data_IF_671101757870
#
_entry.id   IF_671101757870
#
_cell.length_a   1.000
_cell.length_b   1.000
_cell.length_c   1.000
_cell.angle_alpha   90.00
_cell.angle_beta   90.00
_cell.angle_gamma   90.00
#
_symmetry.space_group_name_H-M   'P 1'
#
loop_
_entity.id
_entity.type
_entity.pdbx_description
1 polymer ?
#
# COMPACT_ATOMS: atom_id res chain seq x y z
N UNK A 1 15.52 -67.07 -0.92
CA UNK A 1 14.57 -66.14 -1.69
C UNK A 1 14.40 -65.03 -0.83
N UNK A 2 14.38 -64.01 -1.02
CA UNK A 2 15.03 -62.94 -2.53
C UNK A 2 15.12 -61.85 -2.12
N UNK A 3 16.19 -60.58 -1.73
CA UNK A 3 16.27 -59.43 -1.71
C UNK A 3 16.09 -58.95 -3.40
N UNK A 4 15.08 -57.51 -3.72
CA UNK A 4 15.92 -56.69 -4.28
C UNK A 4 16.34 -55.36 -3.61
N UNK A 5 17.39 -55.05 -4.13
CA UNK A 5 18.46 -54.64 -4.54
C UNK A 5 18.07 -52.98 -5.09
N UNK A 6 19.66 -52.52 -4.86
CA UNK A 6 19.58 -50.94 -5.35
C UNK A 6 19.05 -49.99 -6.12
N UNK A 7 18.66 -48.76 -5.95
CA UNK A 7 19.63 -47.49 -7.10
C UNK A 7 19.30 -46.31 -6.66
N UNK A 8 20.19 -46.02 -6.08
CA UNK A 8 21.11 -44.67 -5.58
C UNK A 8 20.82 -43.68 -7.27
N UNK A 9 19.75 -42.25 -7.43
CA UNK A 9 20.24 -41.51 -7.96
C UNK A 9 20.19 -40.44 -7.65
N UNK A 10 21.60 -39.98 -7.60
CA UNK A 10 22.55 -38.68 -7.90
C UNK A 10 21.65 -38.20 -9.29
N UNK A 11 21.32 -36.80 -9.04
CA UNK A 11 21.13 -36.00 -10.43
C UNK A 11 21.64 -34.67 -9.61
N UNK A 12 22.88 -34.46 -10.36
CA UNK A 12 23.77 -33.15 -10.33
C UNK A 12 23.19 -31.97 -10.84
N UNK A 13 23.69 -31.17 -9.82
CA UNK A 13 23.52 -29.26 -10.79
C UNK A 13 23.52 -29.27 -11.87
N UNK A 14 22.62 -28.30 -11.81
CA UNK A 14 23.54 -27.46 -13.58
C UNK A 14 22.88 -25.88 -13.25
N UNK A 15 23.43 -25.04 -12.83
CA UNK A 15 23.22 -23.82 -12.10
C UNK A 15 23.46 -22.66 -14.05
N UNK A 16 22.24 -22.52 -14.72
CA UNK A 16 22.52 -21.73 -15.83
C UNK A 16 22.02 -20.33 -15.67
N UNK A 17 23.84 -19.31 -15.47
CA UNK A 17 23.26 -18.09 -15.83
C UNK A 17 22.83 -17.75 -17.17
N UNK A 18 21.71 -17.46 -17.32
CA UNK A 18 21.86 -17.02 -18.87
C UNK A 18 21.34 -15.33 -18.62
N UNK A 19 22.45 -14.45 -19.43
CA UNK A 19 22.45 -12.98 -19.15
C UNK A 19 21.20 -12.48 -19.85
N UNK A 20 21.01 -10.87 -19.60
CA UNK A 20 20.02 -9.65 -20.44
C UNK A 20 20.01 -9.99 -21.49
N UNK A 21 19.24 -10.38 -22.33
CA UNK A 21 18.74 -9.99 -23.05
C UNK A 21 17.13 -8.84 -22.92
N UNK A 22 17.96 -7.92 -23.95
CA UNK A 22 16.94 -6.78 -23.93
C UNK A 22 15.67 -7.17 -24.91
N UNK A 23 14.40 -7.08 -24.15
CA UNK A 23 13.11 -7.47 -25.05
C UNK A 23 12.34 -6.41 -25.09
N UNK A 24 12.34 -5.18 -25.98
CA UNK A 24 10.91 -4.47 -26.20
C UNK A 24 10.50 -4.59 -26.20
N UNK A 25 9.35 -4.11 -24.98
CA UNK A 25 8.05 -3.98 -24.92
C UNK A 25 7.66 -3.09 -25.32
N UNK A 26 6.21 -3.95 -26.77
CA UNK A 26 5.48 -2.87 -27.51
C UNK A 26 4.45 -1.63 -26.86
N UNK A 27 4.51 -0.74 -27.29
CA UNK A 27 4.10 0.81 -26.94
C UNK A 27 2.21 0.46 -26.53
N UNK A 28 1.74 -0.14 -25.70
CA UNK A 28 0.57 0.34 -25.79
C UNK A 28 -0.08 1.40 -25.48
N UNK A 29 -1.01 1.86 -26.50
CA UNK A 29 -1.66 2.82 -27.22
C UNK A 29 -2.67 2.95 -26.07
N UNK A 30 -2.70 4.79 -26.02
CA UNK A 30 -3.34 5.26 -24.93
C UNK A 30 -4.55 5.15 -25.59
N UNK A 31 -5.97 5.34 -24.21
CA UNK A 31 -7.19 5.30 -24.51
C UNK A 31 -7.85 6.38 -23.12
N UNK A 32 -7.14 7.52 -22.92
CA UNK A 32 -7.46 8.80 -22.40
C UNK A 32 -9.18 8.63 -23.30
N UNK A 33 -10.57 8.16 -22.07
CA UNK A 33 -11.56 8.70 -22.20
C UNK A 33 -12.07 9.95 -21.66
N UNK A 34 -11.68 10.38 -22.96
CA UNK A 34 -12.52 12.04 -22.89
C UNK A 34 -13.82 11.77 -22.82
N UNK A 35 -14.54 12.12 -21.60
CA UNK A 35 -16.18 12.48 -21.26
C UNK A 35 -15.84 13.84 -21.77
N UNK A 36 -16.88 14.09 -23.19
CA UNK A 36 -17.43 14.66 -23.93
C UNK A 36 -18.45 15.11 -23.05
N UNK A 37 -18.46 16.31 -22.62
CA UNK A 37 -19.55 17.25 -21.68
C UNK A 37 -20.26 17.46 -23.42
N UNK A 38 -21.51 16.76 -24.05
CA UNK A 38 -22.90 17.51 -25.02
C UNK A 38 -23.30 18.18 -23.97
N UNK A 39 -23.55 19.89 -24.30
CA UNK A 39 -23.64 20.60 -23.96
C UNK A 39 -24.70 20.86 -24.67
N UNK A 40 -26.42 20.49 -24.59
CA UNK A 40 -27.18 20.40 -25.62
C UNK A 40 -27.67 21.98 -25.58
N UNK A 41 -27.31 22.68 -26.77
CA UNK A 41 -28.09 24.06 -26.93
C UNK A 41 -29.64 23.59 -28.10
N UNK A 42 -30.77 24.39 -26.79
CA UNK A 42 -31.78 24.15 -27.46
C UNK A 42 -31.34 25.62 -28.85
N UNK A 43 -31.55 25.19 -30.23
CA UNK A 43 -31.45 25.88 -31.15
C UNK A 43 -33.23 26.18 -31.61
N UNK A 44 -33.70 27.61 -31.96
CA UNK A 44 -34.37 28.03 -32.87
C UNK A 44 -35.71 27.85 -32.73
N UNK A 45 -36.65 29.39 -32.72
CA UNK A 45 -37.71 29.62 -32.19
C UNK A 45 -38.15 31.19 -32.43
N UNK A 46 -38.02 31.93 -33.71
CA UNK A 46 -38.45 33.38 -33.54
C UNK A 46 -39.51 32.70 -35.03
N UNK A 47 -40.46 33.32 -34.88
CA UNK A 47 -40.83 35.05 -35.86
C UNK A 47 -41.51 35.76 -34.84
N UNK A 48 -41.04 37.13 -35.03
CA UNK A 48 -41.95 37.89 -34.66
C UNK A 48 -41.51 39.20 -34.25
N UNK A 49 -41.72 40.51 -34.45
CA UNK A 49 -42.17 41.67 -34.42
C UNK A 49 -40.55 42.73 -34.46
N UNK A 50 -40.72 43.83 -35.18
CA UNK A 50 -39.60 45.41 -34.98
C UNK A 50 -40.40 46.25 -34.25
N UNK A 51 -39.25 46.50 -32.89
CA UNK A 51 -39.02 47.97 -32.93
C UNK A 51 -37.53 47.78 -32.44
N UNK A 52 -37.17 48.88 -32.59
CA UNK A 52 -35.54 49.62 -31.96
C UNK A 52 -36.32 50.54 -30.94
N UNK A 53 -35.88 49.86 -29.81
CA UNK A 53 -36.06 50.84 -28.80
C UNK A 53 -35.05 50.59 -27.62
N UNK A 54 -35.22 51.86 -26.63
CA UNK A 54 -33.54 52.38 -26.08
C UNK A 54 -33.57 51.42 -24.46
N UNK A 55 -32.27 51.25 -23.88
CA UNK A 55 -31.54 50.73 -22.84
C UNK A 55 -32.82 50.68 -21.55
N UNK A 56 -32.72 49.76 -20.90
CA UNK A 56 -32.92 49.42 -19.18
C UNK A 56 -32.78 47.90 -19.61
N UNK A 57 -31.37 47.56 -19.13
CA UNK A 57 -30.82 46.24 -18.56
C UNK A 57 -31.65 45.56 -17.40
N UNK A 58 -33.01 45.07 -17.78
CA UNK A 58 -33.69 44.57 -17.23
C UNK A 58 -33.28 43.37 -16.44
N UNK A 59 -32.41 43.13 -15.06
CA UNK A 59 -31.63 42.31 -14.57
C UNK A 59 -33.39 41.26 -14.42
N UNK A 60 -32.55 39.68 -14.53
CA UNK A 60 -33.98 38.67 -14.22
C UNK A 60 -33.84 39.16 -12.37
N UNK A 61 -35.29 39.05 -11.62
CA UNK A 61 -35.39 39.23 -10.37
C UNK A 61 -35.35 37.57 -9.92
N UNK A 62 -34.00 37.80 -9.33
CA UNK A 62 -33.28 36.53 -8.64
C UNK A 62 -34.32 36.16 -7.07
N UNK A 63 -35.20 35.76 -7.64
CA UNK A 63 -35.84 35.26 -6.17
C UNK A 63 -35.42 33.70 -5.76
N UNK A 64 -35.49 33.72 -4.56
CA UNK A 64 -34.94 32.66 -3.78
C UNK A 64 -35.50 31.06 -3.78
N UNK A 65 -37.15 31.41 -5.27
CA UNK A 65 -37.32 30.16 -5.83
C UNK A 65 -37.52 29.46 -6.70
N UNK A 66 -36.22 30.52 -7.28
CA UNK A 66 -35.13 30.06 -8.50
C UNK A 66 -35.04 28.17 -8.27
N UNK A 67 -35.03 27.62 -9.46
CA UNK A 67 -34.67 25.49 -8.67
C UNK A 67 -33.63 25.87 -8.76
N UNK A 68 -32.18 26.18 -8.57
CA UNK A 68 -30.93 26.55 -7.62
C UNK A 68 -31.03 26.74 -6.47
N UNK A 69 -31.89 27.47 -6.28
CA UNK A 69 -31.58 28.17 -4.68
C UNK A 69 -32.75 27.14 -3.74
N UNK A 70 -33.93 26.39 -4.36
CA UNK A 70 -34.89 25.38 -3.94
C UNK A 70 -33.79 24.09 -3.93
N UNK A 71 -33.27 23.92 -4.76
CA UNK A 71 -31.97 22.16 -4.74
C UNK A 71 -31.27 22.37 -3.76
N UNK A 72 -30.50 23.81 -3.91
CA UNK A 72 -29.10 23.66 -2.84
C UNK A 72 -29.68 23.85 -1.41
N UNK A 73 -31.02 24.44 -1.14
CA UNK A 73 -31.12 24.49 0.15
C UNK A 73 -31.99 22.79 0.60
N UNK A 74 -32.96 22.34 -0.26
CA UNK A 74 -32.93 20.54 -0.05
C UNK A 74 -31.89 19.84 0.58
N UNK A 75 -31.03 19.64 -0.65
CA UNK A 75 -29.39 19.32 -0.21
C UNK A 75 -28.97 19.57 0.79
N UNK A 76 -29.07 20.99 1.27
CA UNK A 76 -27.91 21.33 2.56
C UNK A 76 -29.29 20.48 3.76
N UNK A 77 -30.65 20.97 3.34
CA UNK A 77 -31.37 20.14 4.58
C UNK A 77 -31.48 18.61 4.52
N UNK A 78 -31.26 18.11 4.17
CA UNK A 78 -31.08 16.31 3.48
C UNK A 78 -29.41 16.20 4.59
N UNK A 79 -28.54 16.68 3.92
CA UNK A 79 -27.21 16.68 4.64
C UNK A 79 -27.02 17.08 5.66
N UNK A 80 -28.23 17.94 6.20
CA UNK A 80 -27.94 18.37 8.21
C UNK A 80 -28.33 17.37 8.62
N UNK A 81 -30.02 16.54 8.08
CA UNK A 81 -30.99 15.70 8.81
C UNK A 81 -30.27 14.66 8.73
N UNK A 82 -29.16 14.07 7.86
CA UNK A 82 -28.66 12.92 7.76
C UNK A 82 -27.68 13.23 8.68
N UNK A 83 -26.55 14.67 8.51
CA UNK A 83 -25.50 14.29 9.48
C UNK A 83 -26.27 14.39 11.30
N UNK A 84 -27.74 15.31 11.41
CA UNK A 84 -28.02 15.37 13.08
C UNK A 84 -28.59 13.69 13.62
N UNK A 85 -28.72 12.88 12.25
CA UNK A 85 -29.36 11.46 12.63
C UNK A 85 -27.67 10.79 12.60
N UNK A 86 -26.89 10.89 12.48
CA UNK A 86 -25.74 10.24 12.43
C UNK A 86 -25.01 10.83 14.24
N UNK A 87 -25.33 11.86 14.10
CA UNK A 87 -24.30 12.40 15.57
C UNK A 87 -25.58 11.87 16.75
N UNK A 88 -26.44 11.58 16.55
CA UNK A 88 -27.56 10.75 17.68
C UNK A 88 -27.29 9.12 17.79
N UNK A 89 -26.26 8.75 16.82
CA UNK A 89 -26.10 7.84 16.89
C UNK A 89 -24.77 7.83 17.26
N UNK A 90 -23.65 8.37 17.39
CA UNK A 90 -21.93 8.76 17.49
C UNK A 90 -22.19 8.58 18.83
N UNK A 91 -23.37 9.79 19.87
CA UNK A 91 -22.82 9.37 21.19
C UNK A 91 -23.21 8.45 22.14
N UNK A 92 -23.94 7.80 21.66
CA UNK A 92 -24.07 6.23 22.33
C UNK A 92 -22.87 5.55 22.42
N UNK A 93 -21.40 5.67 21.71
CA UNK A 93 -20.25 4.87 21.95
C UNK A 93 -19.11 5.62 21.43
N UNK A 94 -18.81 7.15 21.53
CA UNK A 94 -17.81 7.68 21.39
C UNK A 94 -16.53 7.83 22.20
N UNK A 95 -16.71 7.76 23.28
CA UNK A 95 -15.57 7.68 24.38
C UNK A 95 -15.04 6.01 25.12
N UNK A 96 -14.74 5.38 24.67
CA UNK A 96 -13.97 4.35 25.46
C UNK A 96 -13.15 3.42 24.51
N UNK A 97 -13.06 3.55 23.35
CA UNK A 97 -12.23 2.75 22.27
C UNK A 97 -10.69 3.32 21.68
N UNK A 98 -10.23 3.86 23.10
CA UNK A 98 -8.45 4.18 22.67
C UNK A 98 -8.10 3.88 24.05
N UNK A 99 -6.83 3.00 23.82
CA UNK A 99 -5.78 2.41 24.97
C UNK A 99 -6.34 1.32 26.28
N UNK A 100 -6.77 -0.02 25.63
CA UNK A 100 -6.79 -0.95 26.17
C UNK A 100 -6.44 -2.26 25.34
N UNK A 101 -5.52 -2.81 25.40
CA UNK A 101 -4.85 -3.81 24.23
C UNK A 101 -5.65 -5.44 24.96
N UNK A 102 -6.56 -5.28 25.76
CA UNK A 102 -6.85 -6.30 25.59
C UNK A 102 -8.97 -6.50 25.05
N UNK A 103 -8.80 -7.25 24.04
CA UNK A 103 -9.85 -7.51 23.49
C UNK A 103 -10.32 -8.89 23.38
N UNK A 104 -11.12 -9.14 24.67
CA UNK A 104 -11.55 -10.15 25.08
C UNK A 104 -12.79 -10.91 23.96
N UNK A 105 -12.76 -11.86 23.55
CA UNK A 105 -13.92 -12.81 22.12
C UNK A 105 -15.06 -12.28 22.85
N UNK A 106 -15.66 -12.13 23.76
CA UNK A 106 -16.88 -11.28 24.05
C UNK A 106 -17.18 -10.11 23.63
N UNK A 107 -16.28 -8.84 23.61
CA UNK A 107 -16.62 -7.54 23.29
C UNK A 107 -16.91 -7.59 22.18
N UNK A 108 -16.39 -8.52 21.26
CA UNK A 108 -16.69 -8.64 19.40
C UNK A 108 -18.43 -8.61 19.44
N UNK A 109 -18.83 -9.88 20.02
CA UNK A 109 -20.38 -10.27 19.60
C UNK A 109 -21.20 -8.94 20.10
N UNK A 110 -21.08 -8.30 21.28
CA UNK A 110 -21.63 -6.67 21.57
C UNK A 110 -21.58 -5.65 20.60
N UNK A 111 -19.90 -5.79 20.09
CA UNK A 111 -19.68 -4.64 19.29
C UNK A 111 -20.49 -4.89 17.82
N UNK A 112 -20.77 -6.35 17.23
CA UNK A 112 -21.87 -6.64 16.50
C UNK A 112 -23.01 -6.30 16.52
N UNK A 113 -23.66 -6.55 17.59
CA UNK A 113 -24.89 -6.26 17.65
C UNK A 113 -25.61 -4.52 17.97
N UNK A 114 -24.30 -3.65 18.68
CA UNK A 114 -24.47 -2.16 18.42
C UNK A 114 -24.12 -1.99 17.50
N UNK A 115 -23.16 -1.91 16.26
CA UNK A 115 -23.06 -1.19 15.25
C UNK A 115 -24.19 -0.99 14.42
N UNK A 116 -24.14 0.75 14.15
CA UNK A 116 -24.60 1.67 12.95
C UNK A 116 -25.00 0.71 12.02
N UNK A 117 -26.47 0.63 11.31
CA UNK A 117 -26.83 0.11 10.49
C UNK A 117 -25.67 -0.14 9.05
N UNK A 118 -25.35 0.94 8.72
CA UNK A 118 -24.59 1.51 7.51
C UNK A 118 -23.04 0.58 8.08
N UNK A 119 -22.82 0.46 8.80
CA UNK A 119 -21.40 -0.30 9.05
C UNK A 119 -21.68 -1.58 8.75
N UNK A 120 -22.82 -2.42 9.75
CA UNK A 120 -23.73 -3.42 9.55
C UNK A 120 -23.43 -3.95 8.02
N UNK A 121 -24.40 -2.89 7.11
CA UNK A 121 -24.12 -3.17 5.94
C UNK A 121 -22.59 -3.71 5.38
N UNK A 122 -21.91 -2.24 5.75
CA UNK A 122 -20.65 -2.59 5.01
C UNK A 122 -19.76 -4.31 5.02
N UNK A 123 -19.66 -4.05 6.54
CA UNK A 123 -19.35 -5.55 7.19
C UNK A 123 -19.84 -7.01 6.02
N UNK A 124 -21.10 -6.96 6.17
CA UNK A 124 -21.89 -7.81 5.57
C UNK A 124 -20.74 -8.08 3.84
N UNK A 125 -20.82 -7.27 3.30
CA UNK A 125 -20.26 -7.38 2.27
C UNK A 125 -18.50 -7.46 2.29
N UNK A 126 -17.84 -7.26 3.39
CA UNK A 126 -16.49 -7.49 3.82
C UNK A 126 -15.86 -8.81 4.18
N UNK A 127 -14.84 -9.11 4.00
CA UNK A 127 -14.27 -10.49 4.30
C UNK A 127 -14.66 -10.16 5.93
N UNK A 128 -14.50 -11.38 6.52
CA UNK A 128 -14.93 -10.95 8.27
C UNK A 128 -13.32 -11.32 8.69
N UNK A 129 -13.35 -10.29 9.87
CA UNK A 129 -12.05 -10.17 10.74
C UNK A 129 -11.48 -11.33 11.02
N UNK A 130 -11.90 -12.24 11.27
CA UNK A 130 -11.54 -13.85 11.33
C UNK A 130 -10.44 -14.46 10.42
N UNK A 131 -10.59 -14.44 9.36
CA UNK A 131 -10.08 -14.57 8.52
C UNK A 131 -8.86 -13.40 8.17
N UNK A 132 -9.04 -12.48 8.28
CA UNK A 132 -8.10 -11.17 8.22
C UNK A 132 -6.72 -11.32 9.67
N UNK A 133 -7.30 -12.25 10.28
CA UNK A 133 -6.80 -12.54 11.90
C UNK A 133 -5.74 -14.01 11.41
N UNK A 134 -6.41 -14.74 11.17
CA UNK A 134 -5.69 -16.13 10.33
C UNK A 134 -4.72 -15.77 9.31
N UNK A 135 -4.87 -15.20 7.96
CA UNK A 135 -4.20 -14.80 7.29
C UNK A 135 -2.82 -14.17 8.00
N UNK A 136 -3.23 -13.27 9.16
CA UNK A 136 -2.00 -12.27 9.45
C UNK A 136 -1.07 -13.54 10.05
N UNK A 137 -1.82 -14.43 11.08
CA UNK A 137 -0.85 -15.07 11.96
C UNK A 137 -0.41 -16.15 10.99
N UNK A 138 -0.71 -16.83 9.50
CA UNK A 138 0.00 -17.74 8.52
C UNK A 138 0.85 -16.73 8.34
N UNK A 139 1.27 -15.21 8.64
CA UNK A 139 2.54 -14.42 7.76
C UNK A 139 3.46 -14.34 8.84
N UNK A 140 2.95 -14.37 10.10
CA UNK A 140 3.86 -14.06 10.46
C UNK A 140 4.39 -15.56 11.29
N UNK A 141 3.75 -16.62 11.37
CA UNK A 141 4.18 -18.19 11.56
C UNK A 141 5.42 -18.30 10.11
N UNK A 142 5.44 -17.75 8.95
CA UNK A 142 5.74 -18.14 7.93
C UNK A 142 7.22 -16.82 7.99
N UNK A 143 6.79 -15.82 8.25
CA UNK A 143 8.20 -15.01 8.57
C UNK A 143 9.60 -15.90 9.78
N UNK A 144 8.69 -15.83 11.07
CA UNK A 144 9.09 -16.66 12.02
C UNK A 144 9.79 -17.94 11.51
N UNK A 145 9.38 -18.57 10.77
CA UNK A 145 9.85 -20.19 10.10
C UNK A 145 11.56 -19.47 9.27
N UNK A 146 11.12 -18.48 8.72
CA UNK A 146 12.24 -17.73 7.54
C UNK A 146 13.25 -17.37 8.55
N UNK A 147 12.89 -16.43 9.93
CA UNK A 147 13.97 -16.21 10.70
C UNK A 147 14.48 -16.95 11.47
N UNK A 148 14.26 -18.25 11.65
CA UNK A 148 14.66 -19.45 12.30
C UNK A 148 15.87 -20.10 11.48
N UNK A 149 15.21 -20.38 10.07
CA UNK A 149 15.92 -21.27 9.24
C UNK A 149 17.39 -20.18 8.59
N UNK A 150 16.90 -18.72 8.70
CA UNK A 150 18.34 -17.54 8.49
C UNK A 150 19.74 -17.95 9.63
N UNK A 151 18.92 -18.16 10.85
CA UNK A 151 19.50 -18.35 12.27
C UNK A 151 20.07 -19.14 12.01
N UNK A 152 19.88 -20.74 11.68
CA UNK A 152 20.00 -21.57 11.69
C UNK A 152 21.29 -21.81 10.39
N UNK A 153 21.60 -21.20 9.32
CA UNK A 153 22.07 -20.78 8.50
C UNK A 153 23.34 -20.18 8.84
N UNK A 154 23.22 -19.05 9.35
CA UNK A 154 24.45 -18.26 10.33
C UNK A 154 25.32 -18.78 11.22
N UNK A 155 24.42 -19.79 11.96
CA UNK A 155 25.13 -20.50 13.16
C UNK A 155 25.87 -21.30 12.52
N UNK A 156 25.66 -21.76 11.51
CA UNK A 156 26.36 -22.84 11.00
C UNK A 156 27.55 -22.75 10.18
N UNK A 157 27.52 -21.31 9.40
CA UNK A 157 28.11 -20.80 8.31
C UNK A 157 29.57 -20.08 9.47
N UNK A 158 30.64 -20.70 8.93
CA UNK A 158 31.59 -19.97 9.75
C UNK A 158 31.95 -18.80 8.86
N UNK A 159 31.86 -17.79 9.92
CA UNK A 159 32.49 -16.35 9.41
C UNK A 159 33.67 -16.23 8.33
N UNK A 160 32.93 -15.90 7.45
CA UNK A 160 33.71 -15.69 5.91
C UNK A 160 35.23 -15.18 6.32
N UNK A 161 35.85 -15.41 5.87
CA UNK A 161 37.86 -14.85 5.79
C UNK A 161 37.86 -14.30 4.51
N UNK A 162 37.93 -12.79 4.46
CA UNK A 162 38.14 -12.37 3.45
C UNK A 162 40.04 -12.66 3.24
N UNK A 163 40.22 -13.19 2.11
CA UNK A 163 41.73 -13.78 1.66
C UNK A 163 41.91 -12.71 0.54
N UNK A 164 42.78 -11.69 1.31
CA UNK A 164 43.51 -11.01 0.47
C UNK A 164 44.32 -11.30 -0.47
N UNK A 165 44.78 -11.20 -2.07
CA UNK A 165 45.75 -11.01 -2.94
C UNK A 165 46.81 -10.95 -2.89
N UNK A 166 46.40 -9.72 -2.58
CA UNK A 166 47.87 -8.58 -2.31
C UNK A 166 48.05 -8.04 -0.59
N UNK A 167 48.89 -8.36 0.10
CA UNK A 167 48.67 -7.89 1.78
C UNK A 167 49.32 -6.56 1.28
N UNK A 168 49.82 -6.51 0.51
CA UNK A 168 50.52 -5.13 1.09
C UNK A 168 49.95 -4.08 0.38
N UNK A 169 48.50 -4.13 0.16
CA UNK A 169 47.03 -3.23 0.37
C UNK A 169 46.94 -2.35 1.59
N UNK A 170 47.32 -3.10 2.43
CA UNK A 170 47.17 -2.48 3.88
C UNK A 170 48.32 -1.47 4.28
N UNK A 171 49.14 -1.28 3.68
CA UNK A 171 50.04 -0.55 3.43
C UNK A 171 50.20 0.57 2.71
N UNK A 172 49.49 0.20 1.30
CA UNK A 172 49.47 0.92 0.26
C UNK A 172 48.05 2.29 0.38
N UNK A 173 48.68 3.15 1.55
CA UNK A 173 47.48 4.25 1.37
C UNK A 173 47.69 5.73 0.95
N UNK A 174 47.05 6.58 0.43
CA UNK A 174 47.64 7.79 -0.01
C UNK A 174 47.91 8.20 1.18
N UNK A 175 48.89 9.21 1.16
CA UNK A 175 49.14 10.33 1.77
C UNK A 175 48.37 11.22 1.73
N UNK A 176 47.72 11.56 1.02
CA UNK A 176 46.65 12.90 0.93
C UNK A 176 45.20 12.05 1.14
N UNK A 177 43.94 13.41 1.45
CA UNK A 177 43.17 12.90 1.61
C UNK A 177 42.43 11.69 3.09
N UNK A 178 42.89 12.00 3.63
CA UNK A 178 42.72 10.90 4.93
C UNK A 178 41.91 11.40 5.91
N UNK A 179 40.71 11.05 6.06
CA UNK A 179 39.90 11.17 6.88
C UNK A 179 39.81 11.18 8.24
N UNK A 180 40.35 12.18 9.10
CA UNK A 180 40.46 11.55 10.74
C UNK A 180 39.91 10.75 11.16
N UNK A 181 40.16 9.51 11.59
CA UNK A 181 39.65 8.35 12.37
C UNK A 181 39.22 7.29 11.16
N UNK A 182 39.43 7.72 9.67
CA UNK A 182 39.18 6.81 8.81
C UNK A 182 40.39 5.15 8.82
N UNK A 183 41.48 5.69 9.42
CA UNK A 183 42.29 4.74 9.21
C UNK A 183 42.43 3.48 10.40
N UNK A 184 42.38 2.38 10.20
CA UNK A 184 42.38 1.67 11.29
C UNK A 184 43.62 1.41 11.74
N UNK A 185 43.61 1.37 13.06
CA UNK A 185 45.49 0.55 13.28
C UNK A 185 45.26 -0.95 12.86
N UNK A 186 46.70 -1.22 12.33
CA UNK A 186 47.29 -2.63 12.01
C UNK A 186 48.31 -3.00 12.40
N UNK A 187 48.73 -2.29 13.86
CA UNK A 187 49.97 -3.06 14.24
C UNK A 187 50.24 -4.55 14.73
N UNK A 188 48.77 -4.84 14.80
CA UNK A 188 48.69 -5.66 15.58
C UNK A 188 48.49 -7.03 14.59
N UNK A 189 48.29 -6.37 13.00
CA UNK A 189 47.75 -7.70 12.00
C UNK A 189 48.65 -8.56 11.94
N UNK A 190 47.88 -9.95 12.23
CA UNK A 190 48.82 -11.59 12.07
C UNK A 190 47.97 -11.73 10.58
N UNK A 191 49.15 -12.15 9.57
CA UNK A 191 48.70 -12.82 8.80
C UNK A 191 48.96 -14.36 8.29
N UNK A 192 47.97 -15.20 8.16
CA UNK A 192 48.19 -16.53 8.03
C UNK A 192 48.33 -16.68 6.46
N UNK A 193 49.40 -17.36 6.28
CA UNK A 193 50.49 -17.72 5.13
C UNK A 193 49.43 -19.09 4.94
N UNK A 194 49.17 -19.69 3.58
CA UNK A 194 49.03 -20.91 2.91
C UNK A 194 50.29 -22.05 3.67
N UNK A 195 51.34 -21.63 3.62
CA UNK A 195 52.30 -22.82 3.81
C UNK A 195 53.39 -22.71 5.19
N UNK A 196 52.80 -22.29 5.95
CA UNK A 196 52.85 -22.20 7.37
C UNK A 196 51.72 -22.36 8.59
#
# INVERSE_FOLDING_TARGET
>A
MALPRSAMSLRSLAVRSTGAASAAAPAATQLTTARAFTTSRPALGSPGGAQPEETHEEYPREDFSNPFFRNSIIVLAVGAFIYKISDINENLHASRASSSGKSSYQDAEHAEKTMPWITRYIQHWTTPTSEYKETNMQWLQAAAKTAESKLLVQDAERAPVPRLRFVGSFEAHSPHSNRPGSQVDLSDLKIKKDNE
#
